data_IF_541729973478
#
_entry.id   IF_541729973478
#
_cell.length_a   1.000
_cell.length_b   1.000
_cell.length_c   1.000
_cell.angle_alpha   90.00
_cell.angle_beta   90.00
_cell.angle_gamma   90.00
#
_symmetry.space_group_name_H-M   'P 1'
#
loop_
_entity.id
_entity.type
_entity.pdbx_description
1 polymer ?
#
# COMPACT_ATOMS: atom_id res chain seq x y z
N UNK A 1 10.03 -15.77 -11.11
CA UNK A 1 10.00 -17.18 -10.46
C UNK A 1 7.70 -17.51 -10.65
N UNK A 2 7.70 -18.61 -11.12
CA UNK A 2 6.18 -19.05 -11.06
C UNK A 2 5.41 -18.99 -9.60
N UNK A 3 6.76 -19.36 -9.06
CA UNK A 3 6.50 -19.85 -7.21
C UNK A 3 6.71 -18.89 -6.81
N UNK A 4 7.04 -17.95 -6.68
CA UNK A 4 7.52 -16.27 -6.37
C UNK A 4 5.71 -15.72 -6.81
N UNK A 5 5.82 -15.56 -7.92
CA UNK A 5 4.42 -14.95 -8.49
C UNK A 5 3.28 -15.70 -7.96
N UNK A 6 2.89 -17.15 -7.23
CA UNK A 6 1.81 -17.58 -7.11
C UNK A 6 1.91 -17.29 -5.05
N UNK A 7 3.03 -16.79 -4.34
CA UNK A 7 2.97 -16.14 -3.70
C UNK A 7 2.20 -15.03 -3.19
N UNK A 8 3.01 -14.03 -4.03
CA UNK A 8 2.55 -12.88 -4.64
C UNK A 8 1.34 -12.85 -4.15
N UNK A 9 0.47 -13.78 -5.18
CA UNK A 9 -1.05 -13.41 -5.54
C UNK A 9 -1.46 -13.49 -4.32
N UNK A 10 -1.27 -14.25 -3.35
CA UNK A 10 -1.71 -14.76 -2.11
C UNK A 10 -1.79 -14.03 -1.12
N UNK A 11 -0.42 -13.09 -1.11
CA UNK A 11 -0.26 -12.20 0.09
C UNK A 11 0.63 -12.68 0.53
N UNK A 12 1.85 -13.87 0.44
CA UNK A 12 2.41 -14.40 1.20
C UNK A 12 3.72 -13.88 0.97
N UNK A 13 4.16 -12.69 1.90
CA UNK A 13 4.97 -12.00 1.81
C UNK A 13 6.60 -12.98 2.48
N UNK A 14 5.89 -13.57 3.62
CA UNK A 14 7.06 -14.41 4.29
C UNK A 14 7.14 -15.15 3.86
N UNK A 15 6.91 -16.04 2.73
CA UNK A 15 7.48 -17.13 1.79
C UNK A 15 8.10 -16.53 0.62
N UNK A 16 7.77 -15.30 0.22
CA UNK A 16 8.51 -14.43 -1.20
C UNK A 16 9.72 -13.82 -0.50
N UNK A 17 9.99 -13.60 0.66
CA UNK A 17 11.06 -12.75 1.24
C UNK A 17 12.17 -13.87 1.89
N UNK A 18 11.31 -14.92 1.96
CA UNK A 18 13.19 -16.31 2.16
C UNK A 18 13.32 -16.75 1.12
N UNK A 19 12.59 -16.54 -0.49
CA UNK A 19 12.61 -17.29 -1.76
C UNK A 19 13.49 -15.99 -2.05
N UNK A 20 13.47 -15.16 -1.96
CA UNK A 20 14.14 -13.27 -2.15
C UNK A 20 15.85 -13.07 -1.74
N UNK A 21 15.64 -14.05 -0.28
CA UNK A 21 16.68 -13.75 0.80
C UNK A 21 16.69 -12.18 1.08
N UNK A 22 15.64 -11.45 0.69
CA UNK A 22 15.23 -9.99 0.98
C UNK A 22 14.41 -9.70 1.59
N UNK A 23 13.91 -8.79 2.03
CA UNK A 23 12.02 -8.61 2.28
C UNK A 23 11.49 -7.62 0.85
N UNK A 24 10.16 -7.95 0.52
CA UNK A 24 10.16 -7.65 -0.87
C UNK A 24 9.35 -6.02 -0.66
N UNK A 25 10.16 -5.42 -1.21
CA UNK A 25 9.77 -4.10 -1.55
C UNK A 25 9.80 -3.45 -3.06
N UNK A 26 8.77 -2.04 -2.89
CA UNK A 26 8.58 -1.57 -3.31
C UNK A 26 9.28 -0.40 -3.17
N UNK A 27 10.38 0.39 -4.41
CA UNK A 27 10.87 1.78 -3.88
C UNK A 27 9.94 2.60 -5.01
N UNK A 28 9.90 3.73 -5.21
CA UNK A 28 9.62 5.30 -5.54
C UNK A 28 9.50 6.88 -5.25
N UNK A 29 9.34 7.32 -5.66
CA UNK A 29 9.18 8.54 -5.46
C UNK A 29 8.08 8.57 -5.19
N UNK A 30 7.68 9.38 -4.08
CA UNK A 30 6.77 10.24 -3.61
C UNK A 30 5.82 11.37 -5.10
N UNK A 31 4.50 10.95 -5.42
CA UNK A 31 4.51 12.36 -6.01
C UNK A 31 2.71 12.78 -5.65
N UNK A 32 3.08 14.06 -6.58
CA UNK A 32 1.09 14.39 -6.21
C UNK A 32 0.09 13.50 -6.68
N UNK A 33 -0.72 13.24 -5.83
CA UNK A 33 -1.85 12.00 -6.25
C UNK A 33 -3.48 13.45 -6.04
N UNK A 34 -4.93 12.79 -6.51
CA UNK A 34 -5.73 12.95 -6.45
C UNK A 34 -6.03 13.42 -4.64
N UNK A 35 -6.27 14.63 -4.31
CA UNK A 35 -6.49 15.06 -3.19
C UNK A 35 -7.86 14.05 -2.40
N UNK A 36 -8.49 13.10 -2.64
CA UNK A 36 -9.58 12.47 -1.86
C UNK A 36 -9.18 11.90 -0.86
N UNK A 37 -7.57 11.81 -0.19
CA UNK A 37 -7.19 11.35 1.15
C UNK A 37 -8.09 12.66 2.21
N UNK A 38 -7.59 13.62 1.15
CA UNK A 38 -7.80 15.13 2.24
C UNK A 38 -9.61 14.78 2.56
N UNK A 39 -10.27 14.88 1.44
CA UNK A 39 -12.10 14.87 2.09
C UNK A 39 -12.38 14.02 3.02
N UNK A 40 -11.42 12.63 3.31
CA UNK A 40 -12.07 11.90 4.27
C UNK A 40 -11.37 12.32 5.36
N UNK A 41 -10.34 13.26 5.54
CA UNK A 41 -9.49 13.18 6.56
C UNK A 41 -7.97 12.20 6.89
N UNK A 42 -8.04 11.42 5.73
CA UNK A 42 -6.87 10.58 5.21
C UNK A 42 -5.81 10.92 4.33
N UNK A 43 -4.79 11.81 4.73
CA UNK A 43 -4.13 11.87 3.80
C UNK A 43 -3.18 10.63 3.35
N UNK A 44 -3.10 10.61 2.32
CA UNK A 44 -2.44 9.35 1.41
C UNK A 44 -0.96 9.64 0.32
N UNK A 45 0.08 9.15 0.35
CA UNK A 45 0.97 9.18 -0.74
C UNK A 45 0.90 8.48 -1.39
N UNK A 46 0.97 8.76 -2.79
CA UNK A 46 1.10 7.90 -4.18
C UNK A 46 2.75 8.06 -4.79
N UNK A 47 2.68 6.63 -4.79
CA UNK A 47 4.37 6.51 -5.22
C UNK A 47 4.48 6.36 -6.37
N UNK A 48 5.49 6.98 -7.09
CA UNK A 48 5.68 6.45 -8.39
C UNK A 48 6.18 5.11 -8.42
N UNK A 49 5.57 4.53 -9.37
CA UNK A 49 5.80 2.43 -9.58
C UNK A 49 6.23 2.16 -11.19
N UNK A 50 6.28 3.33 -11.88
CA UNK A 50 7.20 3.40 -13.34
C UNK A 50 6.28 2.72 -14.14
N UNK A 51 5.14 2.73 -14.36
CA UNK A 51 4.73 1.93 -15.35
C UNK A 51 4.67 0.12 -15.44
N UNK A 52 5.46 -0.40 -14.46
CA UNK A 52 5.76 -2.01 -14.21
C UNK A 52 4.56 -2.59 -13.71
N UNK A 53 3.94 -3.50 -14.71
CA UNK A 53 3.26 -4.14 -14.44
C UNK A 53 3.22 -5.49 -13.34
N UNK A 54 2.97 -5.54 -12.35
CA UNK A 54 2.82 -6.42 -11.26
C UNK A 54 1.99 -7.55 -11.31
N UNK A 55 2.09 -8.16 -11.07
CA UNK A 55 1.42 -9.68 -10.82
C UNK A 55 0.37 -9.60 -9.61
N UNK A 56 0.51 -8.98 -8.91
CA UNK A 56 -0.63 -9.10 -7.73
C UNK A 56 -1.23 -7.66 -7.36
N UNK A 57 -2.61 -7.47 -6.75
CA UNK A 57 -3.40 -6.15 -6.11
C UNK A 57 -4.03 -6.55 -4.79
N UNK A 58 -4.40 -5.41 -4.16
CA UNK A 58 -4.77 -5.49 -2.90
C UNK A 58 -4.74 -4.27 -1.97
N UNK A 59 -5.33 -4.31 -0.93
CA UNK A 59 -5.06 -3.64 0.20
C UNK A 59 -4.03 -4.24 0.99
N UNK A 60 -3.13 -3.88 1.68
CA UNK A 60 -1.90 -4.64 2.43
C UNK A 60 -1.42 -3.77 3.15
N UNK A 61 -1.11 -4.43 4.63
CA UNK A 61 -0.19 -3.77 5.87
C UNK A 61 1.25 -4.30 5.46
N UNK A 62 2.34 -2.73 5.25
CA UNK A 62 3.41 -2.36 4.81
C UNK A 62 4.22 -1.53 5.81
N UNK A 63 5.24 -1.66 5.83
CA UNK A 63 5.96 -0.78 6.78
C UNK A 63 7.22 0.14 5.68
N UNK A 64 7.20 1.19 5.92
CA UNK A 64 8.53 1.84 5.27
C UNK A 64 8.98 3.06 6.37
N UNK A 65 10.40 3.60 6.05
CA UNK A 65 11.22 4.09 6.65
C UNK A 65 11.19 5.72 6.56
N UNK A 66 11.24 6.27 6.99
CA UNK A 66 11.27 8.13 6.88
C UNK A 66 12.49 8.83 8.26
N UNK A 67 13.31 8.59 7.62
CA UNK A 67 14.05 9.83 8.13
C UNK A 67 14.51 9.35 10.04
N UNK A 68 15.01 7.40 9.23
CA UNK A 68 15.48 6.73 10.44
C UNK A 68 14.54 5.74 11.34
N UNK A 69 13.41 6.48 11.10
CA UNK A 69 11.97 5.66 11.97
C UNK A 69 11.22 5.16 10.99
N UNK A 70 10.54 3.97 11.61
CA UNK A 70 9.69 3.16 10.74
C UNK A 70 8.52 3.96 11.16
N UNK A 71 7.52 3.14 10.09
CA UNK A 71 6.10 3.69 10.37
C UNK A 71 5.65 2.38 9.19
N UNK A 72 4.09 2.15 10.16
CA UNK A 72 3.26 1.32 9.15
C UNK A 72 2.25 2.10 8.64
N UNK A 73 2.16 1.27 7.29
CA UNK A 73 0.94 2.05 6.60
C UNK A 73 -0.13 1.06 5.91
N UNK A 74 -0.78 1.40 5.53
CA UNK A 74 -2.05 0.62 4.76
C UNK A 74 -1.78 0.90 3.28
N UNK A 75 -1.57 0.29 2.09
CA UNK A 75 -1.34 0.33 1.02
C UNK A 75 -2.07 0.06 -0.03
N UNK A 76 -3.04 0.91 -0.72
CA UNK A 76 -3.45 0.67 -1.73
C UNK A 76 -3.00 0.09 -3.10
N UNK A 77 -3.01 -1.44 -3.71
CA UNK A 77 -1.92 -1.07 -4.66
C UNK A 77 -3.14 -2.13 -5.81
N UNK A 78 -2.58 -1.60 -7.10
CA UNK A 78 -3.43 -2.29 -8.62
C UNK A 78 -3.73 -1.23 -9.27
N UNK A 79 -4.00 -1.44 -9.93
CA UNK A 79 -5.18 -0.69 -11.28
C UNK A 79 -6.08 0.95 -10.47
N UNK A 80 -6.06 1.43 -10.97
CA UNK A 80 -6.59 2.28 -10.81
C UNK A 80 -7.94 2.26 -11.53
N UNK A 81 -9.30 2.43 -11.00
CA UNK A 81 -10.48 2.34 -12.13
C UNK A 81 -10.65 3.50 -12.57
N UNK A 82 -10.32 3.76 -13.26
CA UNK A 82 -10.17 5.52 -13.87
C UNK A 82 -10.22 4.89 -15.41
N UNK A 83 -11.23 5.94 -16.43
CA UNK A 83 -11.04 5.44 -17.44
C UNK A 83 -10.18 5.38 -18.61
N UNK A 84 -9.80 4.80 -18.99
CA UNK A 84 -8.82 3.94 -19.90
C UNK A 84 -7.53 3.52 -19.26
N UNK A 85 -7.41 4.15 -17.98
CA UNK A 85 -6.09 4.17 -17.44
C UNK A 85 -5.88 2.83 -16.44
N UNK A 86 -5.28 1.77 -17.24
CA UNK A 86 -4.81 0.41 -16.55
C UNK A 86 -3.39 0.19 -15.67
N UNK A 87 -3.01 1.29 -16.13
CA UNK A 87 -1.45 1.95 -14.88
C UNK A 87 -1.70 1.00 -12.98
N UNK A 88 -1.03 0.48 -13.05
CA UNK A 88 -1.20 0.29 -11.44
C UNK A 88 -0.87 1.50 -10.42
N UNK A 89 -1.06 1.53 -9.46
CA UNK A 89 -0.93 2.45 -8.84
C UNK A 89 -0.55 2.08 -7.44
N UNK A 90 -0.05 2.70 -6.36
CA UNK A 90 0.33 2.45 -4.99
C UNK A 90 0.52 4.18 -4.18
N UNK A 91 -0.80 3.36 -3.63
CA UNK A 91 -1.47 4.61 -2.44
C UNK A 91 -0.85 4.46 -1.23
N UNK A 92 0.01 4.82 -0.37
CA UNK A 92 0.17 4.97 1.02
C UNK A 92 -0.31 5.47 2.10
N UNK A 93 -1.11 5.17 2.88
CA UNK A 93 -1.53 5.74 4.06
C UNK A 93 -0.76 5.35 4.97
N UNK A 94 0.42 6.64 5.61
CA UNK A 94 1.23 6.27 6.87
C UNK A 94 0.24 6.31 8.19
N UNK A 95 0.45 5.97 8.63
CA UNK A 95 0.01 5.54 10.05
C UNK A 95 0.88 6.72 10.94
N UNK A 96 0.06 7.54 11.68
CA UNK A 96 0.83 8.28 12.52
C UNK A 96 1.85 9.35 12.45
N UNK A 97 1.56 9.30 11.19
CA UNK A 97 2.55 10.63 10.59
C UNK A 97 1.60 11.63 9.28
N UNK A 98 2.02 12.83 9.84
CA UNK A 98 1.38 13.80 8.89
C UNK A 98 2.16 14.95 8.67
N UNK A 99 3.68 14.66 8.14
CA UNK A 99 4.12 15.52 7.41
C UNK A 99 4.12 15.32 6.09
N UNK A 100 4.42 16.58 5.38
CA UNK A 100 4.79 16.72 3.78
C UNK A 100 5.86 15.69 3.73
N UNK A 101 5.57 14.73 2.60
CA UNK A 101 6.41 13.90 1.90
C UNK A 101 6.98 14.02 0.28
N UNK A 102 6.38 15.47 0.46
CA UNK A 102 6.63 14.91 -1.38
C UNK A 102 7.74 15.13 -2.15
N UNK A 103 8.17 14.29 -3.08
CA UNK A 103 9.46 14.53 -3.88
C UNK A 103 10.41 13.01 -3.24
N UNK A 104 10.23 12.87 -1.91
CA UNK A 104 11.09 11.94 -1.13
C UNK A 104 10.75 10.27 -1.67
N UNK A 105 11.82 9.88 -2.02
CA UNK A 105 12.03 7.93 -2.33
C UNK A 105 11.60 7.47 -1.01
N UNK A 106 10.32 6.32 -1.04
CA UNK A 106 10.39 5.83 -0.55
C UNK A 106 10.29 3.86 -0.60
N UNK A 107 10.90 3.32 0.09
CA UNK A 107 10.81 2.20 -0.22
C UNK A 107 9.68 1.53 1.27
N UNK A 108 8.53 0.65 0.65
CA UNK A 108 7.58 0.21 1.22
C UNK A 108 7.54 -1.49 1.28
N UNK A 109 8.11 -2.01 1.89
CA UNK A 109 8.25 -3.20 2.37
C UNK A 109 7.07 -3.98 2.73
N UNK A 110 6.33 -5.27 1.93
CA UNK A 110 4.90 -5.82 2.02
C UNK A 110 5.14 -6.60 3.40
N UNK A 111 3.94 -6.89 3.87
CA UNK A 111 3.97 -7.28 5.16
C UNK A 111 2.94 -8.46 5.50
N UNK A 112 1.88 -8.25 4.82
CA UNK A 112 0.74 -8.99 4.58
C UNK A 112 -0.42 -8.64 4.07
N UNK A 113 -1.56 -9.16 3.94
CA UNK A 113 -2.66 -8.86 2.84
C UNK A 113 -3.83 -8.93 4.04
N UNK A 114 -4.38 -7.07 3.42
CA UNK A 114 -5.75 -6.80 4.48
C UNK A 114 -6.76 -7.34 3.63
N UNK A 115 -7.01 -7.27 2.29
CA UNK A 115 -8.51 -7.49 1.41
C UNK A 115 -8.00 -7.00 0.33
N UNK A 116 -8.97 -7.84 -0.70
CA UNK A 116 -8.68 -7.26 -2.15
C UNK A 116 -9.40 -5.52 -2.35
N UNK A 117 -9.29 -5.51 -3.48
CA UNK A 117 -9.40 -3.92 -3.48
C UNK A 117 -11.29 -4.26 -3.96
N UNK A 118 -11.57 -2.78 -3.62
CA UNK A 118 -13.08 -2.67 -3.75
C UNK A 118 -13.08 -1.17 -4.24
N UNK A 119 -14.61 -1.09 -5.45
CA UNK A 119 -14.97 0.14 -5.95
C UNK A 119 -16.26 0.01 -5.02
N UNK A 120 -16.28 1.69 -4.76
CA UNK A 120 -17.27 2.30 -3.78
C UNK A 120 -17.40 3.52 -4.98
N UNK A 121 -19.27 3.16 -4.54
CA UNK A 121 -20.17 3.96 -5.05
C UNK A 121 -20.40 5.07 -4.32
N UNK A 122 -19.79 5.53 -3.30
CA UNK A 122 -19.53 6.76 -2.46
C UNK A 122 -18.88 7.00 -1.16
N UNK A 123 -18.43 8.31 -1.30
CA UNK A 123 -17.32 8.84 -0.02
C UNK A 123 -17.81 7.82 1.20
N UNK A 124 -19.25 8.31 1.23
CA UNK A 124 -19.24 7.30 2.93
C UNK A 124 -18.97 5.94 3.10
N UNK A 125 -18.94 4.86 2.32
CA UNK A 125 -18.84 3.23 1.83
C UNK A 125 -17.28 3.62 2.08
N UNK A 126 -16.30 4.40 1.02
CA UNK A 126 -15.08 4.25 1.23
C UNK A 126 -14.74 4.92 2.88
N UNK A 127 -15.11 5.53 3.41
CA UNK A 127 -14.81 5.88 4.63
C UNK A 127 -14.72 5.05 5.41
N UNK A 128 -16.14 4.12 5.62
CA UNK A 128 -16.30 2.90 6.49
C UNK A 128 -15.42 2.16 6.13
N UNK A 129 -15.11 1.61 5.02
CA UNK A 129 -14.26 0.87 4.83
C UNK A 129 -12.81 0.92 5.30
N UNK A 130 -12.18 2.36 5.10
CA UNK A 130 -10.89 2.86 5.55
C UNK A 130 -11.07 2.54 6.77
N UNK A 131 -11.71 3.12 7.70
CA UNK A 131 -11.91 2.67 9.39
C UNK A 131 -11.87 1.50 9.29
N UNK A 132 -12.66 0.38 9.02
CA UNK A 132 -12.60 -0.93 8.89
C UNK A 132 -11.17 -1.54 8.86
N UNK A 133 -10.11 -1.04 7.60
CA UNK A 133 -9.13 -1.57 7.44
C UNK A 133 -7.89 -1.22 8.39
N UNK A 134 -8.23 0.12 9.16
CA UNK A 134 -7.52 0.65 10.03
C UNK A 134 -7.73 0.03 11.12
N UNK A 135 -8.64 -0.76 11.25
CA UNK A 135 -8.75 -1.36 12.77
C UNK A 135 -8.50 -2.63 12.59
N UNK A 136 -8.29 -3.15 11.42
CA UNK A 136 -8.15 -5.28 11.10
C UNK A 136 -6.17 -4.45 11.11
N UNK A 137 -5.32 -3.55 10.45
CA UNK A 137 -3.93 -2.76 10.29
C UNK A 137 -3.84 -3.16 11.91
N UNK A 138 -4.17 -2.42 12.92
CA UNK A 138 -3.89 -2.35 13.68
C UNK A 138 -3.99 -3.74 15.09
N UNK A 139 -4.81 -4.65 14.83
CA UNK A 139 -4.51 -5.87 15.16
C UNK A 139 -3.63 -6.99 14.82
N UNK A 140 -3.46 -6.40 13.01
CA UNK A 140 -2.44 -7.29 12.49
C UNK A 140 -0.84 -6.64 13.15
N UNK A 141 -0.99 -5.55 13.33
CA UNK A 141 0.76 -4.86 13.83
C UNK A 141 0.88 -5.46 15.04
N UNK A 142 0.48 -6.11 15.82
CA UNK A 142 1.04 -7.05 16.87
C UNK A 142 1.97 -7.94 16.53
N UNK A 143 1.79 -8.01 15.46
CA UNK A 143 2.77 -9.54 14.81
C UNK A 143 4.14 -9.30 14.12
N UNK A 144 4.36 -7.84 13.98
CA UNK A 144 5.27 -7.40 13.52
C UNK A 144 6.09 -5.36 14.45
N UNK A 145 5.83 -5.82 15.60
CA UNK A 145 6.26 -4.85 16.23
C UNK A 145 7.34 -5.26 17.22
#
# INVERSE_FOLDING_TARGET
STLIRSYLEKGDFSHVSELLQRPYQITGKVISGKNIGKRISTPTANIDIDNVDFCFSGVFLCKTNINQKNYFCIVNFGPKPTFNDYRQSLEAHILDFDKNIYDEILSIEFLCKIRDQIKFDSIDDLKNQIQKDREKAESLLKNYE
#
